data_IF_272822982889
#
_entry.id   IF_272822982889
#
_cell.length_a   1.000
_cell.length_b   1.000
_cell.length_c   1.000
_cell.angle_alpha   90.00
_cell.angle_beta   90.00
_cell.angle_gamma   90.00
#
_symmetry.space_group_name_H-M   'P 1'
#
loop_
_entity.id
_entity.type
_entity.pdbx_description
1 polymer ?
#
# COMPACT_ATOMS: atom_id res chain seq x y z
N UNK A 1 18.99 -21.56 16.57
CA UNK A 1 19.20 -20.72 15.29
C UNK A 1 18.47 -19.56 15.57
N UNK A 2 19.10 -18.17 15.26
CA UNK A 2 19.17 -16.71 15.32
C UNK A 2 18.66 -16.21 13.99
N UNK A 3 17.54 -16.72 13.52
CA UNK A 3 16.46 -15.82 12.18
C UNK A 3 16.60 -14.70 12.72
N UNK A 4 16.27 -13.72 11.47
CA UNK A 4 16.55 -12.21 11.27
C UNK A 4 15.44 -12.03 10.94
N UNK A 5 14.26 -11.53 11.29
CA UNK A 5 12.91 -10.68 11.18
C UNK A 5 13.07 -9.51 10.07
N UNK A 6 12.79 -9.63 8.93
CA UNK A 6 12.27 -8.38 8.34
C UNK A 6 10.84 -8.23 7.86
N UNK A 7 10.83 -6.59 7.98
CA UNK A 7 9.31 -6.45 7.96
C UNK A 7 9.41 -5.85 6.51
N UNK A 8 8.46 -6.24 5.97
CA UNK A 8 8.26 -5.37 4.47
C UNK A 8 6.59 -4.54 4.87
N UNK A 9 7.04 -2.96 5.27
CA UNK A 9 6.53 -1.92 5.43
C UNK A 9 5.60 -0.99 4.56
N UNK A 10 5.75 -2.14 3.50
CA UNK A 10 5.32 -0.84 2.18
C UNK A 10 4.22 -0.08 2.18
N UNK A 11 2.84 -0.51 3.08
CA UNK A 11 2.12 0.24 3.71
C UNK A 11 1.95 0.07 5.33
N UNK A 12 2.92 -0.05 6.18
CA UNK A 12 3.19 -0.05 7.46
C UNK A 12 1.87 0.83 8.07
N UNK A 13 1.97 2.16 7.39
CA UNK A 13 1.60 2.83 8.23
C UNK A 13 -0.40 3.02 7.69
N UNK A 14 -0.67 2.08 7.16
CA UNK A 14 -2.31 1.84 7.26
C UNK A 14 -2.47 0.66 7.95
N UNK A 15 -1.10 0.00 8.09
CA UNK A 15 -1.45 -1.24 9.72
C UNK A 15 -1.86 -0.36 10.95
N UNK A 16 -0.92 0.54 11.25
CA UNK A 16 -0.29 1.46 11.98
C UNK A 16 -1.89 2.05 12.60
N UNK A 17 -2.52 2.50 11.98
CA UNK A 17 -3.61 3.62 11.34
C UNK A 17 -5.18 2.68 11.91
N UNK A 18 -5.51 1.22 10.93
CA UNK A 18 -6.63 0.80 11.41
C UNK A 18 -6.30 -0.34 12.62
N UNK A 19 -4.96 -0.40 13.11
CA UNK A 19 -4.84 -1.08 14.68
C UNK A 19 -5.08 -0.16 15.69
N UNK A 20 -4.96 0.91 15.51
CA UNK A 20 -4.57 1.91 16.58
C UNK A 20 -3.32 2.26 17.67
N UNK A 21 -2.44 1.47 16.80
CA UNK A 21 -1.38 1.16 17.36
C UNK A 21 0.41 1.54 16.71
N UNK A 22 0.90 2.46 17.32
CA UNK A 22 2.05 2.90 16.97
C UNK A 22 3.14 2.05 15.94
N UNK A 23 3.80 2.50 14.56
CA UNK A 23 4.23 1.84 13.83
C UNK A 23 5.81 1.27 14.79
N UNK A 24 6.27 1.62 15.72
CA UNK A 24 7.20 1.29 16.57
C UNK A 24 6.78 0.39 17.21
N UNK A 25 5.93 -0.22 18.07
CA UNK A 25 5.59 -1.27 18.08
C UNK A 25 4.98 -2.51 17.47
N UNK A 26 4.64 -2.04 16.30
CA UNK A 26 4.52 -3.07 14.84
C UNK A 26 5.72 -3.47 15.00
N UNK A 27 6.82 -2.93 14.93
CA UNK A 27 8.11 -3.23 14.22
C UNK A 27 9.17 -3.33 15.61
N UNK A 28 8.65 -3.27 16.77
CA UNK A 28 9.76 -3.95 17.95
C UNK A 28 10.46 -5.17 17.79
N UNK A 29 10.14 -6.04 17.06
CA UNK A 29 10.36 -7.48 17.60
C UNK A 29 11.18 -7.66 16.52
N UNK A 30 11.26 -6.88 15.11
CA UNK A 30 12.30 -6.93 13.89
C UNK A 30 13.51 -6.35 13.89
N UNK A 31 14.49 -7.50 13.52
CA UNK A 31 15.95 -6.76 12.90
C UNK A 31 15.63 -5.62 11.99
N UNK A 32 15.09 -5.20 10.94
CA UNK A 32 14.42 -4.11 10.04
C UNK A 32 13.51 -4.64 9.71
N UNK A 33 13.19 -2.70 9.00
CA UNK A 33 11.87 -2.56 8.43
C UNK A 33 12.22 -1.96 7.36
N UNK A 34 11.63 -2.22 5.97
CA UNK A 34 11.31 -1.39 4.68
C UNK A 34 9.78 -0.45 4.96
N UNK A 35 9.68 0.85 4.54
CA UNK A 35 8.94 1.44 4.64
C UNK A 35 8.85 2.28 2.86
N UNK A 36 7.51 2.44 2.55
CA UNK A 36 7.32 3.15 1.18
C UNK A 36 6.27 4.39 1.45
N UNK A 37 7.22 5.23 1.03
CA UNK A 37 6.66 6.51 1.15
C UNK A 37 6.24 7.13 -0.46
N UNK A 38 6.12 6.12 -1.15
CA UNK A 38 5.37 7.20 -2.25
C UNK A 38 4.04 5.75 -3.17
N UNK A 39 3.50 5.83 -2.16
CA UNK A 39 2.29 4.93 -2.09
C UNK A 39 0.84 5.78 -1.16
N UNK A 40 0.19 5.52 -0.27
CA UNK A 40 -0.93 6.28 0.71
C UNK A 40 0.19 7.12 1.29
N UNK A 41 1.37 7.48 1.53
CA UNK A 41 1.69 8.55 2.35
C UNK A 41 1.94 10.27 1.18
N UNK A 42 2.07 9.79 -0.13
CA UNK A 42 1.44 10.57 -1.05
C UNK A 42 3.13 11.08 -1.47
N UNK A 43 4.28 11.02 -0.94
CA UNK A 43 5.43 11.35 -1.47
C UNK A 43 5.89 10.59 -3.05
N UNK A 44 6.41 11.97 -3.72
CA UNK A 44 6.17 11.65 -5.57
C UNK A 44 7.51 10.34 -5.78
N UNK A 45 8.46 10.15 -4.68
CA UNK A 45 9.49 9.04 -4.90
C UNK A 45 9.99 8.74 -3.57
N UNK A 46 10.16 7.11 -3.44
CA UNK A 46 11.08 6.64 -2.19
C UNK A 46 10.64 5.62 -1.22
N UNK A 47 11.44 4.98 -0.38
CA UNK A 47 11.16 4.29 0.51
C UNK A 47 12.19 4.19 1.82
N UNK A 48 12.33 4.07 2.50
CA UNK A 48 13.54 3.91 3.74
C UNK A 48 13.51 2.47 4.12
N UNK A 49 14.82 2.62 4.71
CA UNK A 49 14.89 0.92 5.11
C UNK A 49 15.68 1.22 6.43
N UNK A 50 15.26 0.62 7.65
CA UNK A 50 15.48 1.23 8.59
C UNK A 50 15.67 0.10 9.46
N UNK A 51 17.18 -0.17 10.65
CA UNK A 51 17.34 -1.54 11.08
C UNK A 51 18.80 -0.67 11.97
N UNK A 52 19.44 -1.91 12.45
CA UNK A 52 20.83 -1.78 13.29
C UNK A 52 21.56 -0.94 12.92
N UNK A 53 22.93 -0.71 13.15
CA UNK A 53 23.58 0.29 12.78
C UNK A 53 24.87 -0.10 11.37
N UNK A 54 24.62 -1.47 12.28
CA UNK A 54 26.24 -2.64 11.49
C UNK A 54 24.78 -2.83 10.35
N UNK A 55 23.73 -2.99 10.36
CA UNK A 55 23.00 -3.69 8.85
C UNK A 55 22.76 -2.28 8.18
N UNK A 56 22.47 -0.98 8.67
CA UNK A 56 22.49 -0.09 7.70
C UNK A 56 24.03 0.14 6.97
N UNK A 57 24.69 0.19 7.97
CA UNK A 57 26.59 0.16 6.85
C UNK A 57 26.65 -1.13 5.97
N UNK A 58 25.80 -2.04 5.53
CA UNK A 58 25.74 -3.01 4.82
C UNK A 58 24.97 -2.86 3.76
N UNK A 59 23.84 -2.09 4.16
CA UNK A 59 23.24 -1.75 3.06
C UNK A 59 23.02 -0.49 2.15
N UNK A 60 23.70 0.28 2.59
CA UNK A 60 24.79 1.52 2.27
C UNK A 60 25.38 1.04 0.64
N UNK A 61 26.61 0.05 1.59
CA UNK A 61 27.31 -0.28 0.34
C UNK A 61 26.80 -0.73 -0.74
N UNK A 62 25.43 -1.66 -0.47
CA UNK A 62 24.69 -2.01 -1.85
C UNK A 62 23.95 -1.14 -2.42
N UNK A 63 23.28 -0.47 -1.53
CA UNK A 63 22.75 0.71 -2.34
C UNK A 63 23.42 1.34 -3.70
N UNK A 64 24.62 1.36 -3.54
CA UNK A 64 25.72 1.76 -4.16
C UNK A 64 26.02 1.26 -5.46
N UNK A 65 26.14 -0.11 -4.86
CA UNK A 65 26.52 -1.00 -6.22
C UNK A 65 25.20 -1.56 -6.91
N UNK A 66 23.64 -1.24 -6.46
CA UNK A 66 22.51 -1.49 -7.18
C UNK A 66 22.57 -0.11 -8.00
N UNK A 67 23.21 1.29 -7.64
CA UNK A 67 22.80 2.04 -8.32
C UNK A 67 22.31 2.93 -7.62
N UNK A 68 21.51 2.67 -6.40
CA UNK A 68 20.51 4.01 -5.41
C UNK A 68 21.25 4.75 -5.05
N UNK A 69 22.66 5.06 -5.10
CA UNK A 69 23.39 6.13 -4.53
C UNK A 69 23.42 7.33 -5.07
N UNK A 70 22.06 7.99 -4.73
CA UNK A 70 21.53 9.02 -5.96
C UNK A 70 22.22 10.37 -5.07
N UNK A 71 22.58 11.55 -6.22
CA UNK A 71 23.30 12.99 -5.13
C UNK A 71 22.04 13.61 -4.83
N UNK A 72 21.49 14.95 -5.62
CA UNK A 72 21.10 15.89 -5.06
C UNK A 72 19.50 15.26 -4.84
N UNK A 73 19.12 14.16 -3.96
CA UNK A 73 18.14 13.51 -3.32
C UNK A 73 17.43 14.22 -2.40
N UNK A 74 18.30 15.59 -1.62
CA UNK A 74 17.16 16.12 -1.25
C UNK A 74 15.93 16.84 -0.91
N UNK A 75 15.36 16.68 -2.38
CA UNK A 75 14.26 17.50 -3.17
C UNK A 75 13.19 16.46 -2.42
N UNK A 76 13.98 15.02 -3.08
CA UNK A 76 12.55 13.42 -2.31
C UNK A 76 12.69 14.09 -1.19
N UNK A 77 13.88 13.84 -0.41
CA UNK A 77 13.64 13.60 1.15
C UNK A 77 12.72 14.66 1.43
N UNK A 78 12.66 15.72 1.37
CA UNK A 78 11.54 17.07 2.12
C UNK A 78 10.32 16.88 1.50
N UNK A 79 10.35 16.14 0.36
CA UNK A 79 8.58 15.63 -0.21
C UNK A 79 8.18 14.90 0.69
N UNK A 80 9.17 13.46 0.94
CA UNK A 80 8.71 12.90 1.87
C UNK A 80 8.39 12.70 3.09
N UNK A 81 9.45 13.50 4.07
CA UNK A 81 9.26 14.44 5.33
C UNK A 81 8.05 14.99 5.49
N UNK A 82 7.14 16.09 4.45
CA UNK A 82 5.97 16.61 4.38
C UNK A 82 4.90 15.46 4.71
N UNK A 83 5.18 14.46 3.69
CA UNK A 83 4.41 13.81 3.33
C UNK A 83 3.85 12.53 4.83
N UNK A 84 4.77 12.42 5.53
CA UNK A 84 4.59 11.62 6.55
C UNK A 84 4.44 12.14 8.22
N UNK A 85 4.80 13.51 7.79
CA UNK A 85 3.96 14.52 9.08
C UNK A 85 3.15 14.70 8.52
N UNK A 86 2.34 14.85 7.79
CA UNK A 86 0.89 15.43 7.46
C UNK A 86 0.12 14.53 6.82
N UNK A 87 0.57 13.24 6.25
CA UNK A 87 -0.81 11.95 5.44
C UNK A 87 -1.12 11.18 6.22
N UNK A 88 0.07 10.74 7.31
CA UNK A 88 -0.55 9.55 7.91
C UNK A 88 -1.97 9.35 8.76
N UNK A 89 -2.49 10.65 9.14
CA UNK A 89 -3.84 10.43 9.75
C UNK A 89 -4.62 10.66 8.97
N UNK A 90 -4.63 10.79 7.91
CA UNK A 90 -4.87 10.85 6.28
C UNK A 90 -5.85 8.93 5.80
N UNK A 91 -5.26 8.73 6.09
CA UNK A 91 -5.06 6.96 5.77
C UNK A 91 -6.26 7.05 6.44
N UNK A 92 -6.74 7.32 7.60
CA UNK A 92 -8.48 6.92 8.27
C UNK A 92 -9.15 6.92 7.27
N UNK A 93 -9.45 8.15 6.57
CA UNK A 93 -10.29 8.48 5.32
C UNK A 93 -10.32 7.69 4.52
N UNK A 94 -9.18 6.96 4.00
CA UNK A 94 -8.96 6.39 2.61
C UNK A 94 -9.38 5.06 3.41
N UNK A 95 -9.75 4.54 4.65
CA UNK A 95 -9.74 3.41 4.81
C UNK A 95 -11.62 3.18 5.05
N UNK A 96 -11.99 4.40 5.51
CA UNK A 96 -13.34 5.23 5.47
C UNK A 96 -14.05 4.71 3.97
N UNK A 97 -13.31 5.16 3.12
CA UNK A 97 -13.79 5.54 1.37
C UNK A 97 -13.75 4.35 0.68
N UNK A 98 -12.76 2.97 1.44
CA UNK A 98 -12.52 1.97 0.90
C UNK A 98 -13.81 1.10 1.72
N UNK A 99 -13.93 1.39 2.80
CA UNK A 99 -15.52 0.09 3.37
C UNK A 99 -16.40 0.95 2.63
N UNK A 100 -16.90 2.08 2.55
CA UNK A 100 -17.81 2.85 1.45
C UNK A 100 -17.96 1.81 0.58
N UNK A 101 -17.27 2.04 -0.26
CA UNK A 101 -17.35 1.72 -1.70
C UNK A 101 -16.74 0.45 -1.89
N UNK A 102 -16.60 -0.71 -0.78
CA UNK A 102 -16.66 -2.57 -1.07
C UNK A 102 -18.34 -2.69 -0.47
N UNK A 103 -18.90 -1.75 0.31
CA UNK A 103 -20.46 -1.87 0.93
C UNK A 103 -21.29 -1.53 -0.56
N UNK A 104 -21.14 -0.38 -0.94
CA UNK A 104 -21.73 -0.04 -2.82
C UNK A 104 -21.83 -1.09 -3.59
N UNK A 105 -19.96 -2.00 -3.45
CA UNK A 105 -20.01 -2.79 -4.70
C UNK A 105 -20.89 -4.22 -4.49
N UNK A 106 -20.66 -4.18 -3.44
CA UNK A 106 -21.33 -5.50 -2.98
C UNK A 106 -23.32 -5.92 -2.90
N UNK A 107 -23.66 -4.22 -3.13
CA UNK A 107 -25.24 -4.38 -3.66
C UNK A 107 -25.47 -4.54 -4.99
N UNK A 108 -24.42 -4.50 -5.93
CA UNK A 108 -24.22 -4.73 -7.59
C UNK A 108 -24.32 -5.78 -7.74
N UNK A 109 -25.76 -6.44 -8.38
CA UNK A 109 -25.89 -7.70 -8.81
C UNK A 109 -24.75 -8.08 -9.89
N UNK A 110 -24.34 -9.11 -9.92
CA UNK A 110 -23.33 -9.16 -10.66
C UNK A 110 -21.62 -9.27 -10.00
N UNK A 111 -21.47 -8.90 -8.97
CA UNK A 111 -20.22 -8.57 -8.26
C UNK A 111 -20.12 -9.20 -6.94
N UNK A 112 -19.18 -9.65 -6.35
CA UNK A 112 -18.80 -10.20 -5.26
C UNK A 112 -17.90 -9.78 -4.57
N UNK A 113 -18.00 -9.53 -3.44
CA UNK A 113 -16.74 -9.49 -3.09
C UNK A 113 -16.99 -9.54 -1.01
N UNK A 114 -15.33 -9.66 -0.19
CA UNK A 114 -16.33 -10.00 1.27
C UNK A 114 -15.77 -8.54 1.69
N UNK A 115 -16.97 -7.72 2.32
CA UNK A 115 -16.59 -6.44 2.66
C UNK A 115 -16.15 -6.56 4.14
N UNK A 116 -15.72 -7.22 5.20
CA UNK A 116 -15.22 -7.70 5.99
C UNK A 116 -13.77 -8.24 6.22
N UNK A 117 -13.57 -8.60 5.21
CA UNK A 117 -11.92 -8.96 4.56
C UNK A 117 -11.12 -7.34 4.32
N UNK A 118 -11.93 -5.87 4.07
CA UNK A 118 -11.51 -4.45 3.87
C UNK A 118 -11.20 -4.06 5.18
N UNK A 119 -9.92 -4.13 5.57
CA UNK A 119 -9.38 -3.61 6.48
C UNK A 119 -8.93 -2.42 6.41
N UNK A 120 -8.06 -2.11 5.12
CA UNK A 120 -7.45 -0.49 5.09
C UNK A 120 -8.16 -0.04 3.47
N UNK A 121 -7.14 0.33 3.02
CA UNK A 121 -7.65 0.98 1.53
C UNK A 121 -7.30 0.01 -0.21
N UNK A 122 -7.71 -1.02 0.40
CA UNK A 122 -7.92 -1.84 -0.69
C UNK A 122 -8.94 -2.70 -0.82
N UNK A 123 -9.90 -2.65 -1.87
CA UNK A 123 -10.60 -4.03 -2.22
C UNK A 123 -10.34 -4.58 -3.39
N UNK A 124 -10.82 -6.35 -3.34
CA UNK A 124 -10.58 -6.72 -4.14
C UNK A 124 -12.05 -7.87 -4.41
N UNK A 125 -12.19 -7.31 -5.86
CA UNK A 125 -13.95 -7.70 -6.07
C UNK A 125 -13.69 -8.56 -7.10
N UNK A 126 -14.96 -9.41 -7.22
CA UNK A 126 -15.33 -10.55 -8.38
C UNK A 126 -16.35 -10.26 -9.07
N UNK A 127 -16.43 -10.73 -9.97
CA UNK A 127 -17.33 -10.35 -10.98
C UNK A 127 -17.72 -11.99 -11.18
N UNK A 128 -19.06 -12.11 -10.98
CA UNK A 128 -19.87 -13.75 -10.33
C UNK A 128 -19.52 -14.33 -11.77
N UNK A 129 -19.21 -15.70 -12.12
CA UNK A 129 -19.38 -16.52 -13.05
C UNK A 129 -20.85 -16.38 -13.53
N UNK A 130 -21.76 -16.50 -14.92
CA UNK A 130 -22.86 -16.32 -15.37
C UNK A 130 -22.98 -15.12 -15.63
N UNK A 131 -22.43 -13.41 -14.94
CA UNK A 131 -22.68 -12.12 -15.37
C UNK A 131 -22.37 -11.85 -16.70
N UNK A 132 -23.18 -11.08 -17.20
CA UNK A 132 -23.42 -10.63 -18.81
C UNK A 132 -21.83 -9.98 -19.31
N UNK A 133 -20.96 -9.51 -17.86
CA UNK A 133 -20.05 -9.00 -18.23
C UNK A 133 -18.65 -9.44 -17.70
N UNK A 134 -17.22 -9.50 -18.07
CA UNK A 134 -16.33 -9.76 -17.78
C UNK A 134 -15.31 -8.79 -16.64
N UNK A 135 -14.55 -8.89 -15.81
CA UNK A 135 -13.57 -8.20 -15.43
C UNK A 135 -12.93 -7.19 -16.07
N UNK A 136 -12.35 -7.48 -17.30
CA UNK A 136 -12.20 -7.10 -18.40
C UNK A 136 -13.02 -6.04 -19.16
N UNK A 137 -13.99 -6.60 -19.55
CA UNK A 137 -15.04 -5.35 -19.84
C UNK A 137 -15.39 -4.82 -18.84
N UNK A 138 -15.57 -4.93 -17.78
CA UNK A 138 -16.14 -3.83 -17.06
C UNK A 138 -14.69 -2.73 -16.89
N UNK A 139 -13.73 -3.11 -16.50
CA UNK A 139 -12.40 -2.21 -16.50
C UNK A 139 -12.42 -1.26 -17.24
N UNK A 140 -12.39 -1.36 -19.15
CA UNK A 140 -12.91 -1.03 -20.11
C UNK A 140 -13.83 0.02 -20.42
N UNK A 141 -14.27 -0.28 -19.49
CA UNK A 141 -15.88 0.45 -19.52
C UNK A 141 -15.89 1.54 -18.91
N UNK A 142 -15.55 1.58 -17.15
CA UNK A 142 -15.28 2.20 -16.37
C UNK A 142 -13.83 3.52 -16.86
N UNK A 143 -13.27 2.60 -17.85
CA UNK A 143 -12.43 3.52 -18.13
C UNK A 143 -13.06 4.59 -19.54
N UNK A 144 -14.29 4.42 -19.95
CA UNK A 144 -14.65 5.20 -20.89
C UNK A 144 -15.14 6.35 -20.29
N UNK A 145 -15.74 6.00 -18.95
CA UNK A 145 -16.08 7.03 -17.90
C UNK A 145 -15.23 7.17 -16.77
N UNK A 146 -13.99 7.48 -17.59
CA UNK A 146 -12.41 8.55 -16.54
C UNK A 146 -12.32 7.62 -15.00
N UNK A 147 -12.71 6.00 -14.95
CA UNK A 147 -12.66 5.66 -13.69
C UNK A 147 -11.77 4.67 -13.98
N UNK A 148 -10.61 4.32 -13.53
CA UNK A 148 -9.12 3.38 -13.68
C UNK A 148 -9.66 2.31 -12.82
N UNK A 149 -9.38 1.11 -13.06
CA UNK A 149 -10.03 0.03 -12.33
C UNK A 149 -8.83 -1.22 -12.51
N UNK A 150 -8.06 -1.67 -11.87
CA UNK A 150 -6.71 -2.83 -12.29
C UNK A 150 -7.53 -4.35 -12.28
N UNK A 151 -7.56 -4.86 -13.54
CA UNK A 151 -7.49 -6.53 -14.04
C UNK A 151 -6.79 -6.99 -13.08
N UNK A 152 -6.87 -7.99 -12.00
CA UNK A 152 -5.88 -8.69 -11.25
C UNK A 152 -5.94 -10.45 -12.20
N UNK A 153 -7.41 -10.69 -12.23
CA UNK A 153 -7.04 -12.13 -12.98
C UNK A 153 -8.97 -11.82 -13.66
N UNK A 154 -8.77 -12.75 -14.64
CA UNK A 154 -10.24 -13.08 -15.41
C UNK A 154 -11.56 -12.58 -14.86
N UNK A 155 -11.60 -12.69 -13.24
CA UNK A 155 -12.73 -12.88 -12.78
C UNK A 155 -12.67 -11.59 -11.74
N UNK A 156 -11.50 -11.28 -11.05
CA UNK A 156 -10.99 -10.34 -10.06
C UNK A 156 -10.77 -9.14 -10.81
N UNK A 157 -10.99 -8.03 -10.08
CA UNK A 157 -10.62 -6.58 -10.03
C UNK A 157 -9.72 -5.93 -8.97
N UNK A 158 -9.53 -5.12 -8.34
CA UNK A 158 -8.46 -4.19 -7.33
C UNK A 158 -8.58 -2.67 -7.70
#
# INVERSE_FOLDING_TARGET
MDLKLHIDGARIFNASVALGVPVSRLVQDADSVSVCLSKGIGAPVGSVIVGSKSFIAKARILRKTLGGGMRQVGILCAAALVAVQENVSKLEDDHKKAKMLAEGLNQIKGLRLNVAAVETNIIYFDVVEGAKITAETLCKNLEQHGILVMQESPIRCV
#
